data_IF_332601924109
#
_entry.id   IF_332601924109
#
_cell.length_a   1.000
_cell.length_b   1.000
_cell.length_c   1.000
_cell.angle_alpha   90.00
_cell.angle_beta   90.00
_cell.angle_gamma   90.00
#
_symmetry.space_group_name_H-M   'P 1'
#
loop_
_entity.id
_entity.type
_entity.pdbx_description
1 polymer ?
#
# COMPACT_ATOMS: atom_id res chain seq x y z
N UNK A 1 -24.37 71.77 -11.21
CA UNK A 1 -23.82 73.05 -10.07
C UNK A 1 -22.14 72.82 -10.78
N UNK A 2 -21.85 73.91 -11.60
CA UNK A 2 -20.33 74.46 -11.88
C UNK A 2 -19.52 73.31 -12.67
N UNK A 3 -19.17 73.23 -13.86
CA UNK A 3 -18.22 74.44 -15.06
C UNK A 3 -16.93 73.37 -15.09
N UNK A 4 -17.21 73.06 -16.14
CA UNK A 4 -16.37 73.63 -17.76
C UNK A 4 -15.28 74.13 -17.82
N UNK A 5 -14.53 73.63 -18.98
CA UNK A 5 -13.38 74.44 -19.39
C UNK A 5 -12.30 75.03 -19.34
N UNK A 6 -10.87 74.81 -19.83
CA UNK A 6 -9.85 74.56 -20.91
C UNK A 6 -8.91 75.84 -20.96
N UNK A 7 -8.27 75.54 -21.68
CA UNK A 7 -6.92 76.48 -22.24
C UNK A 7 -5.54 75.80 -21.89
N UNK A 8 -4.33 75.76 -22.37
CA UNK A 8 -4.48 76.32 -23.86
C UNK A 8 -2.96 75.38 -24.19
N UNK A 9 -2.56 75.39 -25.78
CA UNK A 9 -1.74 74.46 -26.06
C UNK A 9 -0.25 75.82 -26.04
N UNK A 10 0.53 75.80 -26.26
CA UNK A 10 1.48 75.89 -27.46
C UNK A 10 2.45 74.81 -28.22
N UNK A 11 2.56 74.79 -29.48
CA UNK A 11 3.33 74.38 -30.56
C UNK A 11 4.97 74.64 -30.01
N UNK A 12 5.81 73.54 -30.79
CA UNK A 12 7.13 73.89 -31.47
C UNK A 12 7.97 72.52 -30.63
N UNK A 13 9.07 71.95 -30.98
CA UNK A 13 9.41 71.01 -32.54
C UNK A 13 9.95 70.08 -32.60
N UNK A 14 10.07 69.43 -33.99
CA UNK A 14 10.69 68.31 -34.15
C UNK A 14 12.06 68.63 -33.81
N UNK A 15 13.03 67.39 -33.93
CA UNK A 15 12.83 66.27 -34.25
C UNK A 15 14.55 66.21 -33.76
N UNK A 16 15.32 64.83 -33.83
CA UNK A 16 14.95 62.72 -33.57
C UNK A 16 16.63 63.12 -32.82
N UNK A 17 16.51 61.31 -32.70
CA UNK A 17 17.85 60.50 -32.46
C UNK A 17 17.81 60.00 -30.52
N UNK A 18 17.54 59.43 -30.43
CA UNK A 18 18.27 57.90 -30.15
C UNK A 18 19.13 57.93 -28.70
N UNK A 19 18.76 57.39 -28.29
CA UNK A 19 19.81 56.24 -27.36
C UNK A 19 18.60 55.00 -26.53
N UNK A 20 18.76 53.83 -27.30
CA UNK A 20 18.31 52.71 -26.16
C UNK A 20 19.33 52.42 -24.95
N UNK A 21 18.53 52.43 -23.78
CA UNK A 21 18.93 51.30 -23.07
C UNK A 21 17.43 50.34 -22.28
N UNK A 22 17.52 49.26 -23.23
CA UNK A 22 16.90 47.96 -22.34
C UNK A 22 17.72 47.35 -21.25
N UNK A 23 17.04 47.54 -20.34
CA UNK A 23 17.49 46.96 -18.97
C UNK A 23 16.91 45.43 -18.94
N UNK A 24 17.53 44.22 -19.73
CA UNK A 24 17.31 42.95 -19.50
C UNK A 24 17.27 42.42 -18.50
N UNK A 25 16.20 42.32 -17.38
CA UNK A 25 16.01 41.84 -16.54
C UNK A 25 15.71 40.03 -16.82
N UNK A 26 16.68 39.63 -17.01
CA UNK A 26 16.95 38.27 -17.02
C UNK A 26 16.19 37.52 -15.76
N UNK A 27 15.06 37.29 -15.83
CA UNK A 27 14.09 36.05 -15.00
C UNK A 27 14.92 34.80 -15.25
N UNK A 28 15.85 34.50 -14.67
CA UNK A 28 16.45 32.52 -14.40
C UNK A 28 15.02 32.21 -13.44
N UNK A 29 13.52 31.74 -14.42
CA UNK A 29 13.18 30.72 -13.96
C UNK A 29 13.98 29.57 -13.87
N UNK A 30 14.22 29.44 -12.70
CA UNK A 30 14.89 28.00 -12.23
C UNK A 30 13.25 26.99 -12.06
N UNK A 31 13.87 25.90 -12.86
CA UNK A 31 12.63 24.69 -12.43
C UNK A 31 13.12 23.98 -11.38
N UNK A 32 12.91 24.33 -10.09
CA UNK A 32 12.61 23.46 -9.03
C UNK A 32 12.28 22.42 -9.31
N UNK A 33 12.97 21.30 -9.41
CA UNK A 33 12.53 19.65 -9.42
C UNK A 33 12.09 20.00 -7.85
N UNK A 34 11.02 20.19 -7.53
CA UNK A 34 10.16 19.70 -6.46
C UNK A 34 11.01 18.02 -6.05
N UNK A 35 11.97 18.01 -5.49
CA UNK A 35 12.30 16.12 -4.88
C UNK A 35 10.95 16.04 -4.18
N UNK A 36 10.61 14.64 -4.32
CA UNK A 36 9.54 14.08 -3.21
C UNK A 36 10.46 13.92 -2.17
N UNK A 37 9.74 14.39 -0.99
CA UNK A 37 10.30 14.29 0.39
C UNK A 37 10.31 13.19 0.91
N UNK A 38 11.23 12.36 1.45
CA UNK A 38 10.95 11.15 1.91
C UNK A 38 10.35 11.53 2.98
N UNK A 39 9.48 10.40 3.19
CA UNK A 39 8.89 10.44 5.05
C UNK A 39 10.23 9.73 6.11
N UNK A 40 10.17 10.51 6.81
CA UNK A 40 11.39 9.84 8.22
C UNK A 40 11.09 9.03 9.05
N UNK A 41 11.72 8.30 9.81
CA UNK A 41 11.11 7.62 11.15
C UNK A 41 11.04 8.14 11.98
N UNK A 42 11.01 9.90 12.11
CA UNK A 42 10.66 10.21 13.32
C UNK A 42 9.05 10.70 12.80
N UNK A 43 9.17 11.06 11.76
CA UNK A 43 7.55 11.92 11.56
C UNK A 43 6.71 10.48 11.59
N UNK A 44 7.14 9.07 10.77
CA UNK A 44 6.40 7.81 11.30
C UNK A 44 6.11 7.53 12.40
N UNK A 45 6.75 7.56 13.14
CA UNK A 45 7.02 7.03 15.03
C UNK A 45 5.65 8.44 15.66
N UNK A 46 5.92 9.51 15.19
CA UNK A 46 4.74 10.79 15.42
C UNK A 46 3.49 10.64 14.81
N UNK A 47 3.34 9.84 13.75
CA UNK A 47 1.80 9.70 12.99
C UNK A 47 1.68 7.84 14.02
N UNK A 48 2.45 7.22 14.42
CA UNK A 48 2.28 5.91 15.44
C UNK A 48 1.75 6.55 16.99
N UNK A 49 2.35 7.74 17.53
CA UNK A 49 1.99 8.13 18.52
C UNK A 49 0.68 8.89 18.76
N UNK A 50 -0.06 9.31 17.29
CA UNK A 50 -1.35 10.16 16.99
C UNK A 50 -2.44 8.67 17.12
N UNK A 51 -1.99 7.61 16.55
CA UNK A 51 -2.76 6.44 16.37
C UNK A 51 -2.68 5.54 18.12
N UNK A 52 -2.16 6.09 18.79
CA UNK A 52 -2.75 5.78 20.23
C UNK A 52 -3.87 4.85 20.75
N UNK A 53 -4.10 3.43 20.85
CA UNK A 53 -5.45 2.95 21.06
C UNK A 53 -5.83 2.85 20.18
N UNK A 54 -5.41 3.23 18.98
CA UNK A 54 -6.55 2.63 17.64
C UNK A 54 -6.70 0.97 17.56
N UNK A 55 -7.77 0.12 17.47
CA UNK A 55 -7.25 -1.52 18.21
C UNK A 55 -6.92 -2.18 16.44
N UNK A 56 -6.83 -1.91 15.63
CA UNK A 56 -6.29 -2.02 14.34
C UNK A 56 -5.49 -0.99 13.17
N UNK A 57 -4.35 -1.25 13.16
CA UNK A 57 -3.23 -0.69 11.72
C UNK A 57 -2.81 -1.72 10.90
N UNK A 58 -3.32 -0.88 9.87
CA UNK A 58 -2.95 -1.32 8.34
C UNK A 58 -2.02 -1.12 7.39
N UNK A 59 -1.12 -1.48 7.07
CA UNK A 59 -0.06 -1.59 6.74
C UNK A 59 0.33 -1.63 4.98
N UNK A 60 0.00 -0.70 4.27
CA UNK A 60 0.30 -1.04 2.45
C UNK A 60 1.89 -1.16 1.97
N UNK A 61 1.99 -2.56 1.65
CA UNK A 61 3.21 -2.08 0.90
C UNK A 61 3.07 -2.47 -0.55
N UNK A 62 4.42 -1.99 -1.70
CA UNK A 62 4.58 -2.81 -2.53
C UNK A 62 5.80 -4.04 -2.29
N UNK A 63 4.99 -5.18 -2.89
CA UNK A 63 6.20 -5.88 -2.48
C UNK A 63 7.78 -6.20 -2.54
N UNK A 64 7.81 -5.82 -4.25
CA UNK A 64 8.98 -6.17 -4.23
C UNK A 64 9.96 -4.93 -3.76
N UNK A 65 9.64 -3.67 -3.21
CA UNK A 65 10.30 -2.68 -2.40
C UNK A 65 11.18 -3.03 -0.90
N UNK A 66 12.49 -2.70 -0.89
CA UNK A 66 13.76 -3.72 0.35
C UNK A 66 12.61 -2.30 1.64
N UNK A 67 12.58 -0.78 0.74
CA UNK A 67 12.33 -0.05 2.02
C UNK A 67 11.13 0.13 2.81
N UNK A 68 9.85 -0.92 2.11
CA UNK A 68 8.84 -0.64 2.54
C UNK A 68 9.00 -2.08 3.70
N UNK A 69 9.61 -3.22 3.37
CA UNK A 69 9.48 -4.01 4.35
C UNK A 69 10.69 -3.63 5.58
N UNK A 70 11.68 -2.72 5.51
CA UNK A 70 12.41 -2.16 6.43
C UNK A 70 11.72 -1.50 6.96
N UNK A 71 10.39 -0.65 6.69
CA UNK A 71 9.77 0.15 7.50
C UNK A 71 8.81 -0.58 8.22
N UNK A 72 8.16 -1.73 7.69
CA UNK A 72 7.49 -2.15 8.24
C UNK A 72 7.76 -3.64 9.78
N UNK A 73 9.00 -3.79 9.53
CA UNK A 73 10.03 -4.72 10.26
C UNK A 73 10.30 -3.04 11.40
N UNK A 74 10.77 -2.17 11.08
CA UNK A 74 10.67 -1.13 12.31
C UNK A 74 9.58 -0.67 12.67
N UNK A 75 8.15 -0.44 12.59
CA UNK A 75 6.85 -0.44 13.05
C UNK A 75 6.80 -1.59 14.19
N UNK A 76 6.75 -3.02 13.64
CA UNK A 76 6.67 -3.60 14.94
C UNK A 76 7.37 -3.93 15.58
N UNK A 77 8.90 -3.76 15.62
CA UNK A 77 9.64 -3.42 16.77
C UNK A 77 9.54 -2.27 17.39
N UNK A 78 9.19 -1.09 16.64
CA UNK A 78 8.92 0.35 17.75
C UNK A 78 7.57 -0.07 18.62
N UNK A 79 6.42 -0.71 17.89
CA UNK A 79 5.07 -0.91 18.70
C UNK A 79 5.43 -2.31 20.13
N UNK A 80 6.23 -2.99 19.39
CA UNK A 80 6.52 -4.22 20.57
C UNK A 80 6.99 -3.75 21.27
N UNK A 81 8.57 -2.90 21.46
CA UNK A 81 9.08 -2.51 22.48
C UNK A 81 8.41 -1.52 23.18
N UNK A 82 7.59 -0.69 22.89
CA UNK A 82 6.36 -0.25 23.62
C UNK A 82 5.43 -0.73 24.74
N UNK A 83 5.85 -1.69 24.03
CA UNK A 83 4.21 -3.26 24.36
C UNK A 83 3.30 -2.51 23.82
N UNK A 84 2.57 -2.24 22.89
CA UNK A 84 1.54 -1.48 22.03
C UNK A 84 1.37 -2.86 21.16
N UNK A 85 2.13 -3.18 20.46
CA UNK A 85 1.74 -4.85 19.56
C UNK A 85 0.87 -5.67 20.64
N UNK A 86 -0.58 -6.03 19.94
CA UNK A 86 -1.45 -7.31 20.09
C UNK A 86 -1.19 -8.26 19.46
N UNK A 87 -1.04 -8.39 18.32
CA UNK A 87 -0.67 -9.51 17.19
C UNK A 87 -0.13 -8.87 15.94
N UNK A 88 0.73 -9.35 15.15
CA UNK A 88 0.98 -9.12 13.72
C UNK A 88 0.38 -10.00 12.55
N UNK A 89 -0.30 -9.93 12.17
CA UNK A 89 -1.43 -10.66 10.84
C UNK A 89 -0.25 -9.89 9.44
N UNK A 90 0.11 -10.74 8.81
CA UNK A 90 0.71 -11.02 7.50
C UNK A 90 -0.42 -11.62 6.17
N UNK A 91 -0.23 -11.09 5.20
CA UNK A 91 -0.70 -11.67 3.81
C UNK A 91 0.10 -12.84 3.28
N UNK A 92 1.37 -12.81 3.64
CA UNK A 92 2.53 -13.91 3.51
C UNK A 92 2.39 -15.00 3.75
N UNK A 93 1.30 -15.20 4.43
CA UNK A 93 0.71 -16.89 5.57
C UNK A 93 -1.05 -17.13 5.51
N UNK A 94 -1.43 -17.84 4.94
CA UNK A 94 -2.41 -18.22 5.19
C UNK A 94 -3.19 -18.19 6.34
N UNK A 95 -4.84 -18.39 6.09
CA UNK A 95 -5.02 -18.49 7.35
C UNK A 95 -5.09 -19.43 8.13
N UNK A 96 -5.26 -20.12 9.39
CA UNK A 96 -4.70 -20.81 10.29
C UNK A 96 -3.27 -21.06 10.48
N UNK A 97 -2.42 -20.48 9.74
CA UNK A 97 -1.09 -19.93 10.44
C UNK A 97 -0.86 -19.22 11.31
N UNK A 98 -0.24 -19.74 12.55
CA UNK A 98 -0.16 -18.95 13.86
C UNK A 98 1.25 -19.19 14.48
N UNK A 99 1.94 -18.22 14.87
CA UNK A 99 2.86 -18.48 16.21
C UNK A 99 2.37 -18.50 17.38
N UNK A 100 0.87 -18.71 17.63
CA UNK A 100 0.99 -18.41 19.21
C UNK A 100 1.72 -19.43 19.97
N UNK A 101 1.75 -20.84 19.74
CA UNK A 101 2.21 -21.62 20.40
C UNK A 101 4.28 -21.42 20.75
N UNK A 102 4.31 -20.64 20.10
CA UNK A 102 5.84 -20.87 19.86
C UNK A 102 6.56 -19.48 21.10
N UNK A 103 7.42 -20.38 21.48
CA UNK A 103 8.15 -19.32 22.53
C UNK A 103 9.06 -18.23 21.63
N UNK A 104 9.14 -16.88 22.40
CA UNK A 104 10.24 -16.19 22.18
C UNK A 104 11.26 -16.10 21.06
N UNK A 105 12.22 -17.50 21.52
CA UNK A 105 13.62 -17.74 20.79
C UNK A 105 12.91 -19.00 20.13
N UNK A 106 12.10 -19.03 19.21
CA UNK A 106 11.87 -20.10 18.45
C UNK A 106 12.62 -19.74 16.64
N UNK A 107 13.26 -20.82 15.80
CA UNK A 107 13.99 -20.79 15.05
C UNK A 107 13.12 -20.13 13.72
N UNK A 108 13.59 -19.60 12.86
CA UNK A 108 12.90 -19.25 11.19
C UNK A 108 12.45 -20.44 10.83
N UNK A 109 12.68 -21.56 10.93
CA UNK A 109 12.09 -22.58 10.24
C UNK A 109 11.08 -23.13 11.41
N UNK A 110 11.06 -23.23 12.69
CA UNK A 110 9.63 -23.46 13.72
C UNK A 110 8.68 -22.51 13.34
N UNK A 111 9.33 -21.26 13.09
CA UNK A 111 7.83 -19.95 12.71
C UNK A 111 7.44 -20.31 11.48
N UNK A 112 8.36 -20.25 10.34
CA UNK A 112 7.76 -20.70 9.03
C UNK A 112 7.16 -21.92 9.01
N UNK A 113 7.76 -22.96 9.92
CA UNK A 113 6.52 -23.91 9.93
C UNK A 113 5.07 -23.84 10.39
N UNK A 114 5.08 -23.37 11.60
CA UNK A 114 4.00 -22.57 12.15
C UNK A 114 2.53 -21.71 11.35
N UNK A 115 3.73 -20.92 10.98
CA UNK A 115 3.05 -19.72 9.65
C UNK A 115 2.23 -20.62 8.36
N UNK A 116 2.78 -22.21 8.51
CA UNK A 116 2.86 -22.68 6.76
C UNK A 116 3.17 -21.84 5.92
N UNK A 117 4.65 -21.16 5.65
CA UNK A 117 5.00 -20.37 5.12
C UNK A 117 5.22 -20.90 3.45
N UNK A 118 5.18 -21.65 3.37
CA UNK A 118 5.37 -22.76 1.92
C UNK A 118 4.40 -22.59 1.32
N UNK A 119 2.89 -22.06 1.96
CA UNK A 119 1.45 -22.31 1.25
C UNK A 119 1.36 -21.05 0.82
N UNK A 120 2.08 -20.16 1.43
CA UNK A 120 1.70 -18.20 1.05
C UNK A 120 2.42 -18.39 -0.34
N UNK A 121 1.60 -17.35 -0.66
CA UNK A 121 2.07 -16.75 -2.32
C UNK A 121 2.00 -17.92 -3.58
N UNK A 122 2.91 -17.93 -4.63
CA UNK A 122 3.35 -18.79 -5.45
C UNK A 122 4.30 -20.04 -5.22
N UNK A 123 4.10 -20.52 -6.56
CA UNK A 123 5.31 -21.65 -5.82
C UNK A 123 6.53 -21.07 -5.41
N UNK A 124 7.36 -21.95 -4.50
CA UNK A 124 7.77 -21.60 -3.47
C UNK A 124 7.87 -20.84 -2.71
N UNK A 125 6.54 -20.18 -2.67
CA UNK A 125 6.76 -18.92 -1.10
C UNK A 125 6.56 -17.64 -1.34
N UNK A 126 6.83 -16.96 -0.65
CA UNK A 126 7.39 -15.38 -0.91
C UNK A 126 8.90 -15.75 0.03
N UNK A 127 9.45 -15.12 -0.27
CA UNK A 127 11.21 -14.96 -0.01
C UNK A 127 11.52 -14.53 1.49
N UNK A 128 11.63 -15.40 1.81
CA UNK A 128 12.07 -15.45 4.12
C UNK A 128 12.59 -14.32 4.32
N UNK A 129 13.70 -14.34 3.10
CA UNK A 129 14.64 -13.37 3.79
C UNK A 129 14.01 -11.45 3.26
N UNK A 130 13.41 -11.74 3.02
CA UNK A 130 12.47 -9.63 2.72
C UNK A 130 11.41 -9.76 3.89
N UNK A 131 10.44 -10.95 4.44
CA UNK A 131 9.67 -10.99 5.25
C UNK A 131 10.09 -11.26 6.88
N UNK A 132 11.24 -12.40 6.71
CA UNK A 132 11.59 -12.77 8.29
C UNK A 132 11.93 -11.87 9.10
N UNK A 133 12.52 -10.36 8.77
CA UNK A 133 12.61 -9.50 9.28
C UNK A 133 12.06 -8.86 10.35
N UNK A 134 10.43 -8.76 9.67
CA UNK A 134 9.07 -8.11 10.00
C UNK A 134 8.56 -9.19 11.14
N UNK A 135 8.34 -10.83 10.26
CA UNK A 135 7.48 -11.51 11.19
C UNK A 135 8.89 -12.12 12.85
N UNK A 136 9.87 -11.94 12.81
CA UNK A 136 11.05 -12.11 13.39
C UNK A 136 10.65 -10.90 14.82
N UNK A 137 10.47 -10.22 14.34
CA UNK A 137 10.27 -9.13 15.16
C UNK A 137 9.62 -8.91 16.11
N UNK A 138 8.14 -9.63 15.57
CA UNK A 138 7.37 -9.50 16.75
C UNK A 138 7.45 -10.85 17.54
N UNK A 139 7.92 -12.41 16.55
CA UNK A 139 8.08 -13.39 17.67
C UNK A 139 9.22 -13.25 18.57
N UNK A 140 10.18 -12.64 18.40
CA UNK A 140 11.37 -11.96 19.72
C UNK A 140 10.64 -11.49 20.63
N UNK A 141 9.62 -10.63 20.47
CA UNK A 141 8.74 -9.72 21.47
C UNK A 141 7.84 -10.49 22.07
N UNK A 142 7.59 -11.82 21.85
CA UNK A 142 6.34 -12.62 22.46
C UNK A 142 5.44 -12.38 21.84
N UNK A 143 5.22 -11.68 21.06
CA UNK A 143 4.08 -11.13 20.05
C UNK A 143 3.55 -12.17 19.05
N UNK A 144 1.84 -12.47 19.37
CA UNK A 144 1.86 -13.76 17.88
C UNK A 144 1.50 -13.42 17.02
N UNK A 145 2.56 -13.79 15.63
CA UNK A 145 1.88 -13.79 14.35
C UNK A 145 0.82 -14.73 13.46
N UNK A 146 0.47 -13.86 13.11
CA UNK A 146 -1.37 -14.76 12.51
C UNK A 146 -1.07 -14.65 10.56
N UNK A 147 -1.22 -15.92 10.33
CA UNK A 147 -1.62 -15.57 8.79
C UNK A 147 -2.39 -15.24 8.12
N UNK A 148 -2.78 -14.16 7.39
CA UNK A 148 -4.49 -13.87 6.88
C UNK A 148 -4.94 -13.84 5.76
N UNK A 149 -4.23 -14.90 4.69
CA UNK A 149 -4.62 -14.94 3.46
C UNK A 149 -5.57 -16.21 3.71
N UNK A 150 -6.23 -16.07 2.38
CA UNK A 150 -7.15 -16.50 2.00
C UNK A 150 -6.39 -18.15 1.43
N UNK A 151 -6.49 -19.49 1.99
CA UNK A 151 -5.72 -20.80 2.11
C UNK A 151 -5.95 -21.02 0.13
N UNK A 152 -4.78 -21.54 -0.47
CA UNK A 152 -4.68 -21.50 -1.72
C UNK A 152 -5.80 -22.84 -2.23
N UNK A 153 -6.07 -23.91 -1.38
CA UNK A 153 -7.16 -24.45 -1.61
C UNK A 153 -8.10 -24.05 -1.99
N UNK A 154 -8.99 -23.20 -1.70
CA UNK A 154 -9.73 -21.80 -1.74
C UNK A 154 -10.12 -21.04 -2.86
N UNK A 155 -8.70 -20.71 -3.23
CA UNK A 155 -9.11 -19.48 -4.21
C UNK A 155 -9.57 -20.40 -5.93
N UNK A 156 -9.53 -21.66 -5.87
CA UNK A 156 -10.41 -21.71 -7.22
C UNK A 156 -11.81 -21.54 -6.97
N UNK A 157 -11.91 -22.33 -5.57
CA UNK A 157 -13.98 -21.77 -5.28
C UNK A 157 -13.81 -20.42 -4.90
N UNK A 158 -13.30 -19.46 -5.34
CA UNK A 158 -13.48 -17.88 -4.67
C UNK A 158 -13.89 -18.05 -6.27
N UNK A 159 -13.30 -17.90 -7.28
CA UNK A 159 -13.34 -17.66 -9.12
C UNK A 159 -14.86 -17.89 -9.05
N UNK A 160 -15.57 -18.77 -8.67
CA UNK A 160 -17.27 -19.12 -8.80
C UNK A 160 -18.16 -18.12 -8.00
N UNK A 161 -17.41 -17.58 -7.09
CA UNK A 161 -18.59 -16.72 -5.97
C UNK A 161 -18.92 -15.60 -6.16
N UNK A 162 -20.37 -15.82 -7.16
CA UNK A 162 -20.85 -14.18 -7.52
C UNK A 162 -21.28 -13.80 -6.10
N UNK A 163 -21.28 -13.88 -5.38
CA UNK A 163 -22.03 -12.84 -4.01
C UNK A 163 -20.63 -11.67 -3.06
N UNK A 164 -19.34 -11.94 -4.27
CA UNK A 164 -18.58 -11.29 -4.27
C UNK A 164 -18.64 -9.38 -5.22
N UNK A 165 -19.40 -9.68 -6.09
CA UNK A 165 -19.75 -9.13 -7.37
C UNK A 165 -20.59 -7.88 -6.78
N UNK A 166 -20.90 -8.10 -5.76
CA UNK A 166 -21.93 -6.88 -5.31
C UNK A 166 -21.36 -6.55 -3.80
N UNK A 167 -20.30 -6.84 -3.45
CA UNK A 167 -19.42 -6.37 -2.30
C UNK A 167 -19.19 -4.93 -2.31
N UNK A 168 -18.54 -4.62 -3.52
CA UNK A 168 -18.20 -2.94 -3.62
C UNK A 168 -19.50 -2.24 -4.16
N UNK A 169 -18.90 -0.94 -4.22
CA UNK A 169 -19.77 -0.10 -5.07
C UNK A 169 -19.22 -0.41 -6.31
N UNK A 170 -20.47 0.00 -7.70
CA UNK A 170 -19.97 -0.29 -8.89
C UNK A 170 -18.64 0.51 -9.23
N UNK A 171 -17.78 1.80 -8.71
CA UNK A 171 -16.79 1.97 -9.17
C UNK A 171 -14.93 1.62 -8.11
N UNK A 172 -15.37 1.00 -7.16
CA UNK A 172 -14.66 -0.30 -6.23
C UNK A 172 -14.43 -1.65 -6.92
N UNK A 173 -15.67 -1.91 -7.46
CA UNK A 173 -15.45 -2.92 -8.44
C UNK A 173 -14.89 -2.95 -9.69
N UNK A 174 -14.96 -1.71 -10.69
CA UNK A 174 -14.08 -1.28 -11.40
C UNK A 174 -12.82 -0.90 -11.49
N UNK A 175 -12.29 -0.19 -10.16
CA UNK A 175 -11.04 -0.63 -9.30
C UNK A 175 -10.34 -1.65 -9.41
N UNK A 176 -11.21 -2.85 -9.15
CA UNK A 176 -10.34 -4.31 -8.84
C UNK A 176 -10.23 -4.55 -10.22
N UNK A 177 -11.14 -4.57 -11.15
CA UNK A 177 -11.00 -4.86 -12.44
C UNK A 177 -9.68 -4.18 -13.26
N UNK A 178 -9.72 -2.92 -13.18
CA UNK A 178 -8.59 -2.40 -13.51
C UNK A 178 -7.37 -3.05 -13.03
N UNK A 179 -7.45 -3.15 -11.64
CA UNK A 179 -6.02 -3.46 -11.26
C UNK A 179 -5.93 -4.85 -11.37
N UNK A 180 -6.68 -5.53 -12.01
CA UNK A 180 -6.64 -7.14 -12.28
C UNK A 180 -6.03 -6.95 -13.35
N UNK A 181 -6.23 -6.04 -14.42
CA UNK A 181 -5.79 -5.94 -15.89
C UNK A 181 -4.37 -5.60 -16.06
N UNK A 182 -4.03 -4.57 -14.54
CA UNK A 182 -3.16 -3.60 -14.81
C UNK A 182 -2.25 -4.38 -13.84
N UNK A 183 -2.10 -5.57 -13.45
CA UNK A 183 -0.86 -6.06 -12.48
C UNK A 183 -0.94 -7.39 -13.31
N UNK A 184 -1.89 -7.44 -14.66
CA UNK A 184 -1.25 -8.83 -15.60
C UNK A 184 -0.70 -8.12 -17.08
N UNK A 185 -0.70 -6.62 -16.78
CA UNK A 185 0.32 -5.90 -18.05
C UNK A 185 -0.94 -6.01 -19.34
N UNK A 186 -1.80 -6.06 -19.28
CA UNK A 186 -2.91 -6.43 -20.07
C UNK A 186 -3.44 -7.30 -20.95
N UNK A 187 -2.35 -8.27 -20.18
CA UNK A 187 -1.97 -9.94 -20.96
C UNK A 187 -3.45 -10.89 -20.82
N UNK A 188 -4.08 -10.94 -19.88
CA UNK A 188 -5.43 -11.20 -18.76
C UNK A 188 -6.46 -11.41 -20.33
N UNK A 189 -6.80 -12.22 -20.34
CA UNK A 189 -8.42 -12.24 -20.98
C UNK A 189 -8.94 -11.86 -20.14
N UNK A 190 -10.26 -10.85 -21.05
CA UNK A 190 -11.31 -10.03 -19.71
C UNK A 190 -11.86 -11.14 -19.14
N UNK A 191 -12.47 -11.99 -19.68
CA UNK A 191 -12.84 -13.03 -19.33
C UNK A 191 -12.60 -13.69 -17.91
N UNK A 192 -11.32 -13.31 -18.09
CA UNK A 192 -11.07 -13.98 -16.10
C UNK A 192 -10.52 -12.57 -15.22
N UNK A 193 -10.78 -11.35 -15.49
CA UNK A 193 -11.59 -10.23 -14.75
C UNK A 193 -11.95 -10.47 -13.82
N UNK A 194 -13.25 -10.94 -13.55
CA UNK A 194 -14.06 -10.89 -12.81
C UNK A 194 -13.91 -12.15 -11.90
N UNK A 195 -13.51 -13.27 -12.29
CA UNK A 195 -13.10 -14.75 -11.69
C UNK A 195 -11.96 -13.94 -10.55
N UNK A 196 -10.92 -13.43 -11.10
CA UNK A 196 -9.55 -12.65 -10.50
C UNK A 196 -9.95 -11.95 -9.46
N UNK A 197 -10.61 -11.06 -9.74
CA UNK A 197 -11.24 -9.93 -8.66
C UNK A 197 -11.63 -10.44 -7.70
N UNK A 198 -13.10 -11.25 -7.93
CA UNK A 198 -13.40 -12.55 -6.90
C UNK A 198 -12.39 -12.92 -5.88
N UNK A 199 -10.98 -13.44 -6.33
CA UNK A 199 -10.08 -14.16 -5.42
C UNK A 199 -9.70 -12.91 -4.91
N UNK A 200 -9.27 -12.08 -5.14
CA UNK A 200 -9.06 -10.71 -4.40
C UNK A 200 -9.44 -9.85 -2.93
N UNK A 201 -10.66 -10.00 -3.45
CA UNK A 201 -11.84 -9.73 -2.54
C UNK A 201 -12.04 -10.90 -1.46
N UNK A 202 -11.99 -12.09 -2.11
CA UNK A 202 -11.83 -13.49 -0.43
C UNK A 202 -10.64 -13.16 0.32
N UNK A 203 -9.35 -12.69 -0.74
CA UNK A 203 -8.58 -12.78 0.32
C UNK A 203 -8.59 -11.39 1.28
N UNK A 204 -9.01 -10.63 0.66
CA UNK A 204 -9.71 -9.58 1.34
C UNK A 204 -10.44 -9.54 2.96
N UNK A 205 -11.63 -10.41 2.53
CA UNK A 205 -12.38 -10.80 3.62
C UNK A 205 -11.88 -11.97 4.67
N UNK A 206 -11.00 -12.57 4.39
CA UNK A 206 -10.03 -13.56 5.27
C UNK A 206 -8.98 -12.51 6.19
N UNK A 207 -8.22 -11.94 5.33
CA UNK A 207 -7.39 -11.15 6.27
C UNK A 207 -8.28 -9.96 7.45
N UNK A 208 -9.42 -9.41 6.60
CA UNK A 208 -10.48 -8.80 7.78
C UNK A 208 -10.96 -9.72 8.67
N UNK A 209 -11.35 -11.09 8.45
CA UNK A 209 -11.61 -11.80 9.15
C UNK A 209 -10.89 -12.26 10.70
N UNK A 210 -9.75 -12.31 10.22
CA UNK A 210 -8.63 -12.60 10.98
C UNK A 210 -7.74 -11.47 12.30
N UNK A 211 -7.80 -10.33 11.38
CA UNK A 211 -7.74 -8.58 11.92
C UNK A 211 -8.56 -8.51 13.02
N UNK A 212 -9.76 -9.08 12.56
CA UNK A 212 -11.00 -8.39 14.08
C UNK A 212 -10.94 -9.85 14.59
N UNK A 213 -10.49 -10.73 14.64
CA UNK A 213 -10.50 -12.01 15.31
C UNK A 213 -9.80 -11.76 16.49
N UNK A 214 -8.53 -11.41 16.06
CA UNK A 214 -7.55 -10.91 16.58
C UNK A 214 -7.50 -9.82 17.35
N UNK A 215 -8.42 -9.09 17.18
CA UNK A 215 -8.75 -7.76 17.85
C UNK A 215 -9.27 -8.30 19.06
N UNK A 216 -10.79 -9.11 18.85
CA UNK A 216 -11.65 -9.06 20.03
C UNK A 216 -10.68 -10.30 20.78
N UNK A 217 -9.61 -11.36 20.59
CA UNK A 217 -9.24 -12.07 21.34
C UNK A 217 -8.28 -11.68 22.06
N UNK A 218 -7.09 -10.55 21.06
CA UNK A 218 -5.55 -10.58 21.93
C UNK A 218 -5.72 -9.02 22.31
N UNK A 219 -6.50 -7.95 22.06
CA UNK A 219 -6.42 -6.83 21.77
C UNK A 219 -7.05 -6.18 23.75
N UNK A 220 -6.09 -5.70 23.58
CA UNK A 220 -5.94 -5.11 25.05
C UNK A 220 -5.87 -3.29 25.08
N UNK A 221 -6.73 -2.56 26.11
CA UNK A 221 -6.15 -1.17 26.03
C UNK A 221 -4.87 -0.73 25.43
N UNK A 222 -4.99 0.06 24.54
CA UNK A 222 -3.38 0.75 24.32
C UNK A 222 -2.98 0.21 23.44
N UNK A 223 -2.91 -1.25 22.89
CA UNK A 223 -2.39 -2.28 22.09
C UNK A 223 -3.22 -2.67 20.71
N UNK A 224 -1.97 -2.50 19.82
CA UNK A 224 -2.80 -2.51 18.28
C UNK A 224 -2.53 -4.16 17.24
N UNK A 225 -3.45 -4.28 17.14
CA UNK A 225 -3.13 -5.78 15.66
C UNK A 225 -2.81 -4.64 14.53
N UNK A 226 -1.75 -5.29 14.36
CA UNK A 226 -0.95 -4.80 13.25
C UNK A 226 -1.32 -5.63 11.83
N UNK A 227 -1.81 -5.11 10.67
CA UNK A 227 -1.62 -6.00 9.89
C UNK A 227 -0.99 -5.71 8.28
N UNK A 228 0.12 -6.15 7.89
CA UNK A 228 1.01 -6.21 6.69
C UNK A 228 0.36 -6.91 5.65
N UNK A 229 0.39 -6.31 4.35
CA UNK A 229 -0.45 -6.57 3.27
C UNK A 229 -0.23 -5.92 2.19
N UNK A 230 -0.26 -6.37 1.04
CA UNK A 230 -0.04 -5.18 -0.32
C UNK A 230 -0.36 -4.06 -0.45
N UNK A 231 -0.52 -2.99 -0.75
CA UNK A 231 -1.27 -1.74 -0.82
C UNK A 231 -2.43 -1.71 -1.52
N UNK A 232 -3.09 -2.27 -2.38
CA UNK A 232 -4.26 -2.76 -2.63
C UNK A 232 -5.50 -3.68 -1.86
N UNK A 233 -4.62 -4.69 -0.56
CA UNK A 233 -5.51 -5.34 0.28
C UNK A 233 -5.76 -4.15 1.08
N UNK A 234 -4.85 -3.46 1.52
CA UNK A 234 -5.16 -2.27 2.91
C UNK A 234 -6.05 -1.29 2.19
N UNK A 235 -6.03 -0.90 1.21
CA UNK A 235 -6.97 0.32 0.78
C UNK A 235 -8.36 0.80 1.42
N UNK A 236 -8.45 1.50 1.47
CA UNK A 236 -10.22 1.72 2.31
C UNK A 236 -10.98 1.89 1.49
N UNK A 237 -11.43 2.05 0.37
CA UNK A 237 -11.94 2.04 -0.48
C UNK A 237 -12.46 0.75 -1.50
N UNK A 238 -10.87 -0.33 -1.28
CA UNK A 238 -11.75 -1.66 -2.19
C UNK A 238 -11.16 -3.07 -1.21
N UNK A 239 -10.55 -2.76 -0.11
CA UNK A 239 -9.69 -3.90 0.74
C UNK A 239 -10.12 -4.55 1.97
N UNK A 240 -9.63 -5.16 2.63
CA UNK A 240 -9.49 -5.05 3.64
C UNK A 240 -10.54 -4.57 4.52
N UNK A 241 -9.90 -2.91 4.88
CA UNK A 241 -11.28 -2.16 5.43
C UNK A 241 -12.88 -2.52 5.06
N UNK A 242 -13.28 -2.58 3.91
CA UNK A 242 -14.94 -2.89 3.28
C UNK A 242 -15.36 -3.96 4.04
N UNK A 243 -14.96 -4.91 4.46
CA UNK A 243 -15.34 -5.88 5.25
C UNK A 243 -15.52 -6.15 6.50
N UNK A 244 -14.68 -4.76 7.33
CA UNK A 244 -14.79 -4.58 8.45
C UNK A 244 -15.81 -3.84 9.26
N UNK A 245 -16.69 -4.56 10.41
CA UNK A 245 -17.58 -4.04 10.63
C UNK A 245 -17.59 -2.25 10.83
N UNK A 246 -18.88 -1.56 10.08
CA UNK A 246 -18.91 -0.05 10.14
C UNK A 246 -18.32 1.04 11.29
N UNK A 247 -18.31 0.07 12.30
CA UNK A 247 -18.09 1.16 13.85
C UNK A 247 -16.29 0.33 14.05
N UNK A 248 -15.75 -0.69 13.23
CA UNK A 248 -14.43 -1.01 13.49
C UNK A 248 -13.78 0.57 13.36
N UNK A 249 -12.50 0.17 13.86
CA UNK A 249 -11.91 1.77 14.01
C UNK A 249 -10.18 1.28 13.77
N UNK A 250 -9.72 1.29 12.44
CA UNK A 250 -8.74 1.09 11.83
C UNK A 250 -8.00 2.09 11.65
N UNK A 251 -6.68 1.97 11.24
CA UNK A 251 -5.79 3.23 10.63
C UNK A 251 -5.03 2.67 9.58
N UNK A 252 -4.79 3.13 8.52
CA UNK A 252 -4.45 2.38 6.96
C UNK A 252 -3.07 3.62 6.52
N UNK A 253 -2.05 3.13 6.58
CA UNK A 253 -1.18 3.56 6.39
C UNK A 253 -0.50 2.59 4.62
N UNK A 254 0.20 3.09 3.47
CA UNK A 254 0.33 3.08 2.52
C UNK A 254 1.76 3.54 2.32
N UNK A 255 2.32 2.85 1.55
CA UNK A 255 4.19 3.19 1.10
C UNK A 255 3.93 3.11 -0.18
N UNK A 256 4.92 4.34 -0.79
CA UNK A 256 4.52 4.29 -1.94
C UNK A 256 6.32 4.61 -2.64
N UNK A 257 7.25 3.98 -3.29
CA UNK A 257 8.27 4.51 -3.82
C UNK A 257 8.54 5.67 -4.08
N UNK A 258 9.39 6.32 -3.93
CA UNK A 258 9.83 8.27 -4.56
C UNK A 258 9.86 7.99 -6.25
N UNK A 259 10.14 6.70 -6.51
CA UNK A 259 10.31 6.26 -8.00
C UNK A 259 8.98 5.99 -8.78
N UNK A 260 8.12 5.86 -8.33
CA UNK A 260 7.08 5.78 -8.63
C UNK A 260 6.08 6.79 -9.58
N UNK A 261 6.10 5.85 -11.03
CA UNK A 261 5.85 7.27 -11.53
C UNK A 261 4.17 6.88 -11.65
N UNK A 262 3.22 8.38 -10.97
CA UNK A 262 1.68 8.12 -10.70
C UNK A 262 1.39 8.25 -9.11
N UNK A 263 1.28 9.21 -8.68
CA UNK A 263 0.64 9.11 -7.33
C UNK A 263 -0.97 8.92 -7.50
N UNK A 264 -1.19 7.72 -7.56
CA UNK A 264 -2.50 7.22 -7.63
C UNK A 264 -3.23 7.76 -5.90
N UNK A 265 -4.07 8.14 -5.94
CA UNK A 265 -4.60 8.56 -4.41
C UNK A 265 -5.16 7.31 -4.29
N UNK A 266 -4.03 6.59 -3.49
CA UNK A 266 -4.71 5.36 -2.71
C UNK A 266 -5.76 6.05 -1.30
N UNK A 267 -6.51 5.11 -1.21
CA UNK A 267 -7.45 5.70 0.25
C UNK A 267 -6.52 5.44 1.14
N UNK A 268 -6.25 6.37 2.09
CA UNK A 268 -5.13 5.51 3.51
C UNK A 268 -5.66 6.88 3.93
N UNK A 269 -5.28 6.69 5.32
CA UNK A 269 -5.01 7.92 6.62
C UNK A 269 -3.96 8.56 6.20
N UNK A 270 -2.59 7.72 5.57
CA UNK A 270 -1.33 8.35 6.21
C UNK A 270 -0.89 7.75 5.00
N UNK A 271 -0.23 8.03 3.91
CA UNK A 271 0.35 7.99 2.41
C UNK A 271 1.84 8.26 2.89
N UNK A 272 2.76 7.22 2.63
CA UNK A 272 4.30 7.27 3.27
C UNK A 272 5.16 7.22 2.00
N UNK A 273 6.28 8.32 1.60
CA UNK A 273 7.00 7.74 1.07
C UNK A 273 8.33 7.76 0.83
N UNK A 274 8.90 6.46 0.56
CA UNK A 274 9.92 5.42 0.96
C UNK A 274 11.11 6.11 0.27
N UNK A 275 12.35 5.22 0.12
CA UNK A 275 13.21 5.07 -1.20
C UNK A 275 12.82 3.49 -1.97
N UNK A 276 12.89 3.94 -3.35
CA UNK A 276 12.58 2.91 -4.02
C UNK A 276 13.63 2.21 -4.70
N UNK A 277 14.20 0.74 -4.81
CA UNK A 277 15.10 0.21 -5.47
C UNK A 277 14.08 0.24 -6.75
N UNK A 278 14.97 -0.11 -7.93
CA UNK A 278 14.85 -0.31 -9.09
C UNK A 278 14.12 -1.22 -9.10
N UNK A 279 12.72 -1.37 -9.80
CA UNK A 279 12.21 -2.74 -9.63
C UNK A 279 12.56 -3.37 -11.49
N UNK A 280 12.63 -4.78 -11.40
CA UNK A 280 12.59 -5.03 -12.92
C UNK A 280 11.10 -4.64 -13.47
N UNK A 281 11.56 -4.49 -14.89
CA UNK A 281 10.55 -4.53 -15.77
C UNK A 281 9.50 -6.13 -15.65
N UNK A 282 8.29 -5.86 -14.83
CA UNK A 282 8.11 -7.22 -14.30
C UNK A 282 7.18 -7.57 -15.47
N UNK A 283 6.25 -6.79 -16.51
CA UNK A 283 5.80 -6.33 -17.65
C UNK A 283 6.69 -7.07 -18.30
N UNK A 284 7.45 -6.70 -19.18
CA UNK A 284 8.74 -7.11 -19.59
C UNK A 284 8.62 -8.63 -19.69
N UNK A 285 9.35 -8.96 -18.83
CA UNK A 285 9.26 -10.27 -18.39
C UNK A 285 7.97 -11.48 -18.57
N UNK A 286 6.89 -10.78 -17.68
CA UNK A 286 5.51 -11.49 -17.91
C UNK A 286 4.98 -11.50 -19.55
N UNK A 287 5.36 -10.59 -20.24
CA UNK A 287 5.46 -11.18 -21.71
C UNK A 287 6.10 -11.78 -22.39
N UNK A 288 6.88 -11.71 -22.25
CA UNK A 288 8.27 -13.16 -22.65
C UNK A 288 7.37 -14.51 -21.83
N UNK A 289 7.06 -14.84 -20.62
CA UNK A 289 6.64 -15.89 -19.99
C UNK A 289 5.29 -15.99 -20.85
N UNK A 290 4.54 -15.28 -21.46
CA UNK A 290 3.06 -15.31 -22.29
C UNK A 290 3.13 -15.59 -23.28
N UNK A 291 4.17 -15.58 -24.11
CA UNK A 291 4.86 -15.74 -25.61
C UNK A 291 5.24 -17.10 -25.50
N UNK A 292 5.71 -17.71 -24.53
CA UNK A 292 6.13 -19.13 -24.45
C UNK A 292 5.46 -20.02 -23.82
N UNK A 293 4.02 -19.73 -23.69
CA UNK A 293 3.15 -20.52 -22.99
C UNK A 293 2.15 -21.50 -24.10
N UNK A 294 2.53 -23.09 -23.58
CA UNK A 294 1.66 -23.89 -24.33
C UNK A 294 0.50 -23.36 -24.69
N UNK A 295 -0.24 -23.48 -26.01
CA UNK A 295 -1.16 -23.17 -26.05
C UNK A 295 -2.88 -24.02 -25.78
N UNK A 296 -3.20 -23.62 -24.95
CA UNK A 296 -4.57 -24.53 -24.12
C UNK A 296 -5.55 -25.27 -24.86
N UNK A 297 -4.90 -26.77 -24.85
CA UNK A 297 -5.81 -27.73 -25.61
C UNK A 297 -7.16 -27.47 -25.40
N UNK A 298 -8.41 -27.42 -26.38
CA UNK A 298 -9.68 -27.45 -26.47
C UNK A 298 -10.44 -28.24 -25.17
#
# INVERSE_FOLDING_TARGET
>A
MWTFISAAQPRQRFNPLALTALASALLLGGCAHQRTQLTSDTEWQQTLGQWAGTPAILLGEQHDQIAHHQWEAATVRHLAAQGRLAALVVEMAPAGGSTRSLPASASDEEVKTALQWAQGGGPGGWPWQDYGPVVMAAVKAGVPVLGGNLPRARMKQAMGESRYDGHLPAAGWQLQLDAIKDGHCGLLPESQFAPMARIQLARDESMARVTETAVRELGQPGKSVLLVAGRGHVRSDIGVPTWLPGDFKQKVAIAQADKAQTAIAMKADKLLTLEGNASEDQCSQLREQWKNRPATKP
#
